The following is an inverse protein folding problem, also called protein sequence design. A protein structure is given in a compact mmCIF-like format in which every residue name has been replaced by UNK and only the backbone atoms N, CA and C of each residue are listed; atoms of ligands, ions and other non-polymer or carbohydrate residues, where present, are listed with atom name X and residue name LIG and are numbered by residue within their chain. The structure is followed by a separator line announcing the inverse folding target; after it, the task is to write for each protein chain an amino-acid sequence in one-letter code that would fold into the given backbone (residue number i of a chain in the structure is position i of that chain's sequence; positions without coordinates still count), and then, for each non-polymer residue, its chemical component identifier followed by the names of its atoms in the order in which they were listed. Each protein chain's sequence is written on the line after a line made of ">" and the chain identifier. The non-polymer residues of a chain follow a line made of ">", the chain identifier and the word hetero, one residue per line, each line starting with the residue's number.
data_IF_599108366120
#
_entry.id   IF_599108366120
#
_cell.length_a   1.000
_cell.length_b   1.000
_cell.length_c   1.000
_cell.angle_alpha   90.00
_cell.angle_beta   90.00
_cell.angle_gamma   90.00
#
_symmetry.space_group_name_H-M   'P 1'
#
loop_
_entity.id
_entity.type
_entity.pdbx_description
1 polymer ?
#
# COMPACT_ATOMS: atom_id res chain seq x y z
N UNK A 1 -76.31 -11.98 -10.71
CA UNK A 1 -75.60 -12.98 -11.51
C UNK A 1 -74.53 -13.76 -11.07
N UNK A 2 -74.38 -14.61 -11.59
CA UNK A 2 -73.88 -15.98 -10.14
C UNK A 2 -72.10 -16.03 -10.13
N UNK A 3 -71.88 -16.88 -9.28
CA UNK A 3 -71.12 -17.17 -8.82
C UNK A 3 -70.44 -18.09 -7.39
N UNK A 4 -70.99 -18.96 -6.62
CA UNK A 4 -69.82 -19.45 -5.69
C UNK A 4 -69.11 -19.97 -6.01
N UNK A 5 -68.04 -20.61 -5.67
CA UNK A 5 -67.40 -22.04 -4.94
C UNK A 5 -66.71 -22.00 -4.16
N UNK A 6 -66.79 -22.53 -3.09
CA UNK A 6 -66.12 -23.36 -1.97
C UNK A 6 -64.68 -23.93 -2.57
N UNK A 7 -63.81 -24.08 -1.53
CA UNK A 7 -63.14 -25.25 -0.87
C UNK A 7 -61.98 -24.58 0.23
N UNK A 8 -61.36 -25.71 1.19
CA UNK A 8 -60.57 -26.03 2.02
C UNK A 8 -59.44 -26.77 1.12
N UNK A 9 -58.15 -26.26 1.64
CA UNK A 9 -57.11 -27.33 1.88
C UNK A 9 -55.56 -27.49 1.81
N UNK A 10 -54.92 -26.66 2.77
CA UNK A 10 -53.51 -27.56 3.35
C UNK A 10 -52.48 -27.76 2.49
N UNK A 11 -51.41 -26.89 2.48
CA UNK A 11 -49.93 -27.10 3.28
C UNK A 11 -49.05 -28.35 2.45
N UNK A 12 -47.93 -28.52 1.91
CA UNK A 12 -46.79 -27.84 1.49
C UNK A 12 -45.87 -28.28 0.33
N UNK A 13 -45.32 -27.55 -0.61
CA UNK A 13 -44.63 -27.67 -1.69
C UNK A 13 -43.20 -26.81 -1.64
N UNK A 14 -42.07 -27.92 -1.34
CA UNK A 14 -40.48 -27.95 -1.75
C UNK A 14 -40.19 -26.65 -2.67
N UNK A 15 -39.11 -25.74 -1.91
CA UNK A 15 -38.05 -25.60 -2.75
C UNK A 15 -38.07 -23.63 -3.33
N UNK A 16 -37.80 -23.16 -1.88
CA UNK A 16 -37.49 -21.20 -2.33
C UNK A 16 -36.09 -21.88 -2.68
N UNK A 17 -35.43 -21.61 -2.93
CA UNK A 17 -34.09 -20.97 -3.65
C UNK A 17 -33.38 -19.91 -2.88
N UNK A 18 -32.80 -19.60 -1.73
CA UNK A 18 -32.25 -18.18 -1.01
C UNK A 18 -31.54 -17.78 -1.96
N UNK A 19 -32.56 -16.87 -2.56
CA UNK A 19 -31.87 -15.99 -3.71
C UNK A 19 -30.95 -14.77 -2.86
N UNK A 20 -29.90 -14.91 -2.56
CA UNK A 20 -28.61 -14.14 -2.13
C UNK A 20 -28.99 -12.75 -3.12
N UNK A 21 -29.57 -11.64 -2.36
CA UNK A 21 -29.18 -10.57 -3.32
C UNK A 21 -27.90 -10.08 -3.06
N UNK A 22 -27.70 -9.37 -4.46
CA UNK A 22 -26.01 -9.17 -4.29
C UNK A 22 -26.36 -7.72 -3.63
N UNK A 23 -25.13 -8.06 -2.51
CA UNK A 23 -24.79 -6.92 -1.59
C UNK A 23 -24.21 -5.56 -2.87
N UNK A 24 -24.72 -4.54 -2.55
CA UNK A 24 -24.18 -3.54 -3.16
C UNK A 24 -22.22 -3.39 -3.35
N UNK A 25 -22.05 -4.00 -4.40
CA UNK A 25 -20.27 -3.80 -4.66
C UNK A 25 -20.37 -2.61 -4.71
N UNK A 26 -19.64 -2.11 -2.90
CA UNK A 26 -19.35 -1.27 -2.69
C UNK A 26 -18.09 -1.16 -3.99
N UNK A 27 -18.11 0.46 -4.84
CA UNK A 27 -17.21 0.25 -5.99
C UNK A 27 -16.30 1.58 -5.14
N UNK A 28 -15.41 0.43 -4.88
CA UNK A 28 -14.00 1.63 -5.01
C UNK A 28 -13.45 1.69 -5.81
N UNK A 29 -14.33 2.45 -6.51
CA UNK A 29 -13.59 3.74 -8.08
C UNK A 29 -12.99 4.32 -7.14
N UNK A 30 -11.22 3.97 -6.77
CA UNK A 30 -9.97 4.63 -6.70
C UNK A 30 -10.63 5.85 -7.64
N UNK A 31 -10.48 6.92 -7.53
CA UNK A 31 -10.17 7.73 -8.62
C UNK A 31 -9.40 7.90 -9.26
N UNK A 32 -9.00 7.32 -10.31
CA UNK A 32 -7.61 7.46 -11.02
C UNK A 32 -7.22 9.15 -10.54
N UNK A 33 -6.22 9.27 -10.47
CA UNK A 33 -5.52 10.42 -10.19
C UNK A 33 -5.65 11.20 -8.55
N UNK A 34 -6.24 10.08 -7.81
CA UNK A 34 -6.45 10.24 -6.41
C UNK A 34 -5.07 10.50 -5.90
N UNK A 35 -4.71 11.17 -4.61
CA UNK A 35 -3.39 11.66 -4.16
C UNK A 35 -4.01 11.86 -2.75
N UNK A 36 -2.78 11.33 -1.55
CA UNK A 36 -3.06 11.45 -0.24
C UNK A 36 -1.51 11.54 -0.05
N UNK A 37 -1.26 13.41 0.37
CA UNK A 37 0.24 13.48 1.45
C UNK A 37 -0.03 13.47 2.84
N UNK A 38 1.33 13.26 3.63
CA UNK A 38 1.05 14.22 4.85
C UNK A 38 2.52 14.75 5.14
N UNK A 39 2.88 15.64 5.20
CA UNK A 39 4.22 16.56 5.97
C UNK A 39 4.06 16.78 7.18
N UNK A 40 5.03 16.44 7.93
CA UNK A 40 5.14 17.10 9.61
C UNK A 40 6.59 17.18 9.33
N UNK A 41 6.60 18.48 10.48
CA UNK A 41 7.96 18.67 11.39
C UNK A 41 7.69 19.04 12.72
N UNK A 42 9.12 18.42 13.34
CA UNK A 42 8.78 18.56 14.92
C UNK A 42 10.19 19.26 15.31
N UNK A 43 10.10 20.14 16.18
CA UNK A 43 11.33 20.09 17.24
C UNK A 43 10.80 19.76 18.50
N UNK A 44 11.99 19.67 18.92
CA UNK A 44 12.18 19.22 20.74
C UNK A 44 13.19 19.69 21.32
N UNK A 45 12.94 20.83 22.02
CA UNK A 45 14.40 21.54 22.45
C UNK A 45 14.38 20.90 23.64
N UNK A 46 15.47 20.86 24.34
CA UNK A 46 15.73 20.35 25.99
C UNK A 46 16.34 21.93 26.49
N UNK A 47 15.30 21.77 27.75
CA UNK A 47 15.62 23.08 28.71
C UNK A 47 17.46 23.17 29.27
N UNK A 48 18.04 21.65 28.35
CA UNK A 48 19.15 21.74 29.33
C UNK A 48 20.44 21.76 28.28
N UNK A 49 21.06 23.06 28.01
CA UNK A 49 22.34 23.71 27.40
C UNK A 49 22.83 22.99 26.66
N UNK A 50 23.56 21.60 27.36
CA UNK A 50 23.99 20.42 27.35
C UNK A 50 23.79 19.28 26.31
N UNK A 51 21.98 19.82 26.15
CA UNK A 51 21.68 18.59 25.13
C UNK A 51 21.36 19.21 23.91
N UNK A 52 21.48 18.41 22.82
CA UNK A 52 20.91 19.03 21.38
C UNK A 52 19.59 18.99 21.23
N UNK A 53 19.20 20.13 20.11
CA UNK A 53 17.97 19.72 20.04
C UNK A 53 17.94 18.71 19.19
N UNK A 54 16.28 18.37 18.80
CA UNK A 54 16.07 17.09 17.79
C UNK A 54 14.85 18.08 17.18
N UNK A 55 15.41 17.51 15.56
CA UNK A 55 14.34 18.10 14.56
C UNK A 55 14.26 16.85 13.61
N UNK A 56 12.77 16.93 13.52
CA UNK A 56 12.47 15.48 12.47
C UNK A 56 11.28 16.05 11.41
N UNK A 57 12.08 16.12 10.17
CA UNK A 57 11.08 15.70 9.04
C UNK A 57 10.75 14.60 8.95
N UNK A 58 8.96 14.73 8.50
CA UNK A 58 8.35 13.28 8.01
C UNK A 58 7.74 13.54 7.19
N UNK A 59 7.04 12.80 5.96
CA UNK A 59 6.63 12.61 4.77
C UNK A 59 5.89 11.43 4.73
N UNK A 60 4.80 11.33 4.19
CA UNK A 60 4.39 9.95 3.23
C UNK A 60 3.23 10.99 2.09
N UNK A 61 3.13 10.04 1.00
CA UNK A 61 2.56 10.04 -0.10
C UNK A 61 2.40 9.07 -1.01
N UNK A 62 0.76 9.27 -1.09
CA UNK A 62 0.39 8.08 -1.62
C UNK A 62 -0.57 8.35 -2.75
N UNK A 63 -0.43 7.76 -4.34
CA UNK A 63 -0.82 7.95 -5.09
C UNK A 63 -1.29 7.28 -6.23
N UNK A 64 -2.30 7.50 -7.15
CA UNK A 64 -2.01 6.67 -8.03
C UNK A 64 -2.24 7.43 -9.38
N UNK A 65 -1.26 7.91 -9.81
CA UNK A 65 -1.52 8.14 -11.29
C UNK A 65 -2.26 8.06 -12.16
N UNK A 66 -1.69 6.81 -12.86
CA UNK A 66 -3.09 6.52 -13.27
C UNK A 66 -3.61 4.99 -13.19
N UNK A 67 -4.91 4.08 -14.04
CA UNK A 67 -5.76 3.30 -13.15
C UNK A 67 -4.26 2.01 -12.82
N UNK A 68 -3.20 1.88 -13.76
CA UNK A 68 -2.50 0.72 -13.64
C UNK A 68 -1.27 1.06 -13.04
N UNK A 69 -1.35 2.37 -12.21
CA UNK A 69 -0.03 2.62 -11.41
C UNK A 69 -0.44 2.87 -9.84
N UNK A 70 0.46 2.41 -8.99
CA UNK A 70 0.23 2.67 -7.69
C UNK A 70 1.57 2.82 -6.99
N UNK A 71 1.71 4.15 -6.61
CA UNK A 71 3.05 4.97 -5.74
C UNK A 71 2.27 4.84 -3.97
N UNK A 72 3.73 4.07 -3.43
CA UNK A 72 3.62 5.39 -2.05
C UNK A 72 5.08 5.58 -1.74
N UNK A 73 5.40 6.49 -1.12
CA UNK A 73 6.63 7.01 -0.95
C UNK A 73 6.52 7.35 0.91
N UNK A 74 7.30 6.87 1.65
CA UNK A 74 7.87 7.31 3.10
C UNK A 74 8.64 7.80 3.11
N UNK A 75 8.99 9.02 4.27
CA UNK A 75 10.26 9.90 4.65
C UNK A 75 10.28 9.85 5.80
N UNK A 76 10.89 9.91 6.78
CA UNK A 76 11.47 10.75 8.02
C UNK A 76 13.35 10.97 7.96
N UNK A 77 13.43 11.57 8.01
CA UNK A 77 14.29 12.86 8.39
C UNK A 77 15.32 13.43 9.16
N UNK A 78 15.97 13.05 10.01
CA UNK A 78 16.84 13.69 11.05
C UNK A 78 17.60 15.06 10.74
N UNK A 79 17.36 16.41 11.00
CA UNK A 79 17.71 17.80 10.41
C UNK A 79 19.26 18.07 11.14
N UNK A 80 19.01 17.42 12.29
CA UNK A 80 20.43 17.65 13.22
C UNK A 80 21.81 16.72 12.81
N UNK A 81 21.35 15.63 12.89
CA UNK A 81 22.06 14.29 12.46
C UNK A 81 22.24 13.91 10.72
N UNK A 82 21.37 14.94 10.01
CA UNK A 82 22.05 14.96 8.65
C UNK A 82 21.71 13.80 7.59
N UNK A 83 20.52 12.87 8.32
CA UNK A 83 20.24 11.52 7.98
C UNK A 83 18.63 11.03 8.00
N UNK A 84 19.20 10.21 6.89
CA UNK A 84 17.30 9.25 6.84
C UNK A 84 17.00 8.32 8.15
N UNK A 85 16.15 8.74 8.71
CA UNK A 85 16.08 7.27 9.75
C UNK A 85 15.17 6.02 8.99
N UNK A 86 13.97 6.45 7.90
CA UNK A 86 13.38 5.64 7.22
C UNK A 86 13.12 6.33 5.94
N UNK A 87 13.41 5.75 4.77
CA UNK A 87 13.07 6.27 3.51
C UNK A 87 12.90 4.97 2.68
N UNK A 88 11.48 5.07 1.69
CA UNK A 88 10.78 4.11 1.65
C UNK A 88 9.83 4.29 -0.05
N UNK A 89 10.31 3.61 -1.02
CA UNK A 89 9.57 4.20 -2.13
C UNK A 89 8.98 2.58 -2.68
N UNK A 90 8.05 2.60 -2.78
CA UNK A 90 6.98 1.43 -3.60
C UNK A 90 6.49 2.13 -4.56
N UNK A 91 6.59 1.45 -5.73
CA UNK A 91 5.71 1.24 -6.85
C UNK A 91 5.40 -0.16 -7.77
N UNK A 92 4.31 0.17 -7.91
CA UNK A 92 3.39 -1.16 -8.31
C UNK A 92 2.75 -0.88 -9.64
N UNK A 93 3.05 -1.36 -10.95
CA UNK A 93 2.63 -1.30 -12.36
C UNK A 93 1.81 -2.66 -12.49
N UNK A 94 0.83 -2.39 -12.94
CA UNK A 94 -0.42 -3.19 -13.64
C UNK A 94 -0.01 -3.34 -15.34
N UNK A 95 0.70 -4.66 -15.50
CA UNK A 95 0.76 -4.50 -17.17
C UNK A 95 0.34 -5.61 -17.78
N UNK A 96 -1.44 -5.93 -17.21
CA UNK A 96 -2.48 -6.63 -17.38
C UNK A 96 -2.12 -8.44 -17.33
N UNK A 97 -1.31 -9.06 -17.61
CA UNK A 97 -0.73 -10.27 -17.36
C UNK A 97 0.61 -10.09 -16.68
N UNK A 98 1.17 -9.35 -16.61
CA UNK A 98 2.11 -9.03 -15.78
C UNK A 98 2.12 -8.13 -14.56
N UNK A 99 3.10 -8.30 -13.83
CA UNK A 99 2.92 -7.31 -12.59
C UNK A 99 4.35 -7.07 -12.34
N UNK A 100 4.90 -5.59 -12.31
CA UNK A 100 6.24 -4.67 -12.01
C UNK A 100 5.79 -4.11 -10.71
N UNK A 101 6.98 -4.62 -10.46
CA UNK A 101 6.90 -4.33 -8.58
C UNK A 101 8.52 -3.34 -8.11
N UNK A 102 8.47 -2.51 -7.92
CA UNK A 102 9.52 -2.10 -7.83
C UNK A 102 9.61 -1.44 -6.30
N UNK A 103 10.85 -1.74 -5.32
CA UNK A 103 10.89 -1.12 -3.79
C UNK A 103 12.12 -0.61 -3.37
N UNK A 104 12.14 0.06 -3.05
CA UNK A 104 13.65 1.06 -2.29
C UNK A 104 13.15 1.04 -1.39
N UNK A 105 14.15 0.68 0.01
CA UNK A 105 14.23 1.07 1.25
C UNK A 105 15.43 1.29 1.69
N UNK A 106 15.81 2.65 2.43
CA UNK A 106 16.55 2.63 3.08
C UNK A 106 16.49 2.77 4.83
N UNK A 107 17.47 2.49 5.57
CA UNK A 107 16.89 2.39 6.72
C UNK A 107 18.34 3.28 8.02
N UNK A 108 17.37 3.47 9.26
CA UNK A 108 18.59 4.85 9.68
C UNK A 108 20.10 4.24 9.97
N UNK A 109 20.85 2.60 9.71
CA UNK A 109 21.92 3.03 9.82
C UNK A 109 22.80 3.14 8.47
N UNK A 110 21.79 3.73 7.30
CA UNK A 110 22.24 3.84 5.95
C UNK A 110 21.92 2.65 4.68
N UNK A 111 21.74 1.48 5.43
CA UNK A 111 21.87 0.42 4.63
C UNK A 111 19.99 0.29 3.72
N UNK A 112 20.67 0.19 2.42
CA UNK A 112 19.55 0.25 1.59
C UNK A 112 19.48 -0.67 1.09
N UNK A 113 18.56 -1.14 0.35
CA UNK A 113 18.00 -2.51 -0.05
C UNK A 113 17.23 -2.08 -2.03
N UNK A 114 17.34 -2.47 -3.01
CA UNK A 114 16.73 -1.99 -4.16
C UNK A 114 16.18 -3.34 -4.21
N UNK A 115 15.20 -3.83 -5.12
CA UNK A 115 14.37 -4.92 -5.43
C UNK A 115 13.39 -4.20 -6.62
N UNK A 116 13.52 -5.12 -7.86
CA UNK A 116 13.21 -5.11 -8.74
C UNK A 116 12.29 -5.97 -9.86
N UNK A 117 11.20 -6.41 -9.44
CA UNK A 117 10.86 -7.66 -9.59
C UNK A 117 9.30 -7.65 -11.46
N UNK A 118 9.43 -8.60 -11.67
CA UNK A 118 8.33 -8.66 -12.92
C UNK A 118 8.12 -10.07 -12.79
N UNK A 119 6.42 -10.19 -12.92
CA UNK A 119 6.01 -11.47 -12.53
C UNK A 119 4.76 -11.59 -13.16
N UNK A 120 4.28 -13.05 -13.63
CA UNK A 120 3.32 -13.13 -14.41
C UNK A 120 2.05 -13.81 -13.56
N UNK A 121 1.52 -12.46 -13.54
CA UNK A 121 -0.17 -12.79 -12.70
C UNK A 121 -0.69 -14.04 -13.01
N UNK A 122 -1.24 -14.66 -13.81
CA UNK A 122 -1.78 -15.67 -14.39
C UNK A 122 -0.94 -17.02 -13.92
N UNK A 123 0.33 -17.23 -13.66
CA UNK A 123 1.02 -18.04 -13.73
C UNK A 123 2.30 -17.61 -12.34
N UNK A 124 2.59 -17.45 -11.24
CA UNK A 124 3.90 -16.88 -10.43
C UNK A 124 4.69 -17.72 -10.00
N UNK A 125 4.90 -19.08 -11.02
CA UNK A 125 6.27 -19.57 -11.24
C UNK A 125 7.54 -19.08 -11.92
N UNK A 126 6.95 -18.36 -13.30
CA UNK A 126 8.36 -17.39 -13.77
C UNK A 126 8.36 -16.41 -13.00
N UNK A 127 9.39 -16.13 -12.19
CA UNK A 127 9.95 -15.09 -11.14
C UNK A 127 11.39 -14.94 -12.40
N UNK A 128 11.30 -13.72 -12.74
CA UNK A 128 12.79 -12.89 -12.73
C UNK A 128 13.26 -12.37 -11.72
N UNK A 129 14.14 -12.48 -10.65
CA UNK A 129 14.51 -11.89 -9.23
C UNK A 129 16.00 -11.27 -9.72
N UNK A 130 15.58 -9.90 -9.62
CA UNK A 130 17.41 -8.99 -9.92
C UNK A 130 17.21 -8.58 -8.33
N UNK A 131 18.05 -8.93 -7.83
CA UNK A 131 18.41 -7.96 -6.28
C UNK A 131 19.87 -7.85 -6.11
N UNK A 132 19.90 -6.35 -5.98
CA UNK A 132 21.09 -6.24 -5.87
C UNK A 132 21.02 -5.78 -4.18
N UNK A 133 22.18 -6.31 -3.45
CA UNK A 133 22.18 -5.70 -2.06
C UNK A 133 23.63 -5.01 -1.87
N UNK A 134 23.39 -3.66 -1.73
CA UNK A 134 24.82 -2.87 -1.22
C UNK A 134 24.87 -3.35 0.36
N UNK A 135 25.89 -4.54 0.91
CA UNK A 135 26.91 -4.47 2.15
C UNK A 135 27.83 -3.80 2.40
N UNK A 136 27.56 -2.76 3.02
CA UNK A 136 28.84 -2.22 3.32
C UNK A 136 28.99 -2.29 4.68
N UNK A 137 30.17 -3.11 4.53
CA UNK A 137 31.06 -3.48 5.36
C UNK A 137 31.35 -2.35 6.36
N UNK A 138 30.88 -1.56 6.67
CA UNK A 138 31.56 -0.16 7.71
C UNK A 138 33.40 -0.67 7.87
N UNK A 139 34.64 -0.66 6.98
CA UNK A 139 35.39 0.01 7.51
C UNK A 139 35.96 1.14 7.85
N UNK A 140 35.69 1.09 9.48
CA UNK A 140 36.29 2.22 10.31
C UNK A 140 37.89 2.82 10.00
N UNK A 141 37.67 4.03 9.00
CA UNK A 141 38.70 4.41 8.83
C UNK A 141 39.30 5.34 10.35
N UNK A 142 40.40 4.94 11.01
CA UNK A 142 40.75 5.20 11.83
C UNK A 142 42.00 6.56 11.47
#
# INVERSE_FOLDING_TARGET
>A
FSGTMDESTIVPGMGRSDVSSPSPAQSTSGSTGGWNANLSYSLQRPRDPLRVASQMLSGTLRLQPTEKWSVSWRTAYDLELGAFNDHSIRLTRDLHRWEANFDFLQTATGNWTFRFEVSLRDNRDLKFDYRQRNLDMGLQSR
#
